data_IF_059212287573
#
_entry.id   IF_059212287573
#
_cell.length_a   1.000
_cell.length_b   1.000
_cell.length_c   1.000
_cell.angle_alpha   90.00
_cell.angle_beta   90.00
_cell.angle_gamma   90.00
#
_symmetry.space_group_name_H-M   'P 1'
#
loop_
_entity.id
_entity.type
_entity.pdbx_description
1 polymer ?
#
# COMPACT_ATOMS: atom_id res chain seq x y z
N UNK A 1 -18.56 -11.75 -0.63
CA UNK A 1 -18.02 -13.49 -2.10
C UNK A 1 -18.38 -12.34 -2.88
N UNK A 2 -20.11 -12.89 -3.19
CA UNK A 2 -20.77 -12.37 -4.25
C UNK A 2 -20.26 -11.38 -5.46
N UNK A 3 -20.20 -10.24 -4.76
CA UNK A 3 -19.57 -9.00 -5.41
C UNK A 3 -18.19 -8.91 -6.03
N UNK A 4 -17.12 -9.71 -5.21
CA UNK A 4 -15.82 -9.98 -5.91
C UNK A 4 -15.88 -10.84 -7.49
N UNK A 5 -16.49 -11.98 -7.49
CA UNK A 5 -17.09 -12.73 -8.57
C UNK A 5 -17.50 -12.61 -9.60
N UNK A 6 -18.38 -11.08 -9.25
CA UNK A 6 -19.47 -10.68 -10.44
C UNK A 6 -18.17 -8.81 -10.79
N UNK A 7 -17.38 -8.59 -10.32
CA UNK A 7 -16.36 -8.12 -10.68
C UNK A 7 -15.26 -8.53 -11.49
N UNK A 8 -14.56 -9.61 -11.22
CA UNK A 8 -13.87 -10.34 -11.74
C UNK A 8 -14.21 -10.27 -13.85
N UNK A 9 -15.53 -10.57 -13.72
CA UNK A 9 -15.83 -10.46 -15.25
C UNK A 9 -16.89 -9.43 -16.05
N UNK A 10 -17.19 -8.67 -14.80
CA UNK A 10 -18.27 -7.69 -14.88
C UNK A 10 -17.49 -6.52 -15.76
N UNK A 11 -15.96 -6.36 -14.62
CA UNK A 11 -14.65 -4.69 -15.27
C UNK A 11 -14.23 -5.41 -16.49
N UNK A 12 -13.84 -6.40 -17.05
CA UNK A 12 -13.20 -6.58 -18.11
C UNK A 12 -14.18 -6.35 -19.40
N UNK A 13 -15.22 -6.68 -19.34
CA UNK A 13 -16.88 -6.50 -19.88
C UNK A 13 -16.89 -4.94 -20.11
N UNK A 14 -16.91 -4.35 -19.16
CA UNK A 14 -17.46 -2.73 -18.91
C UNK A 14 -16.26 -2.22 -20.33
N UNK A 15 -15.15 -2.35 -19.23
CA UNK A 15 -13.67 -1.85 -20.30
C UNK A 15 -13.62 -2.24 -21.57
N UNK A 16 -13.96 -3.34 -22.29
CA UNK A 16 -14.12 -3.67 -23.65
C UNK A 16 -14.94 -3.03 -24.06
N UNK A 17 -16.59 -2.71 -23.96
CA UNK A 17 -17.58 -2.11 -24.55
C UNK A 17 -17.46 -0.09 -24.44
N UNK A 18 -17.06 -0.07 -22.92
CA UNK A 18 -16.14 1.82 -22.92
C UNK A 18 -15.02 2.12 -23.83
N UNK A 19 -13.95 0.82 -24.10
CA UNK A 19 -13.27 1.61 -25.10
C UNK A 19 -13.17 1.34 -26.76
N UNK A 20 -14.52 0.48 -26.78
CA UNK A 20 -15.14 0.20 -28.26
C UNK A 20 -16.43 1.92 -28.96
N UNK A 21 -16.72 1.92 -27.71
CA UNK A 21 -17.58 3.18 -28.13
C UNK A 21 -16.25 4.37 -28.17
N UNK A 22 -15.26 4.87 -27.05
CA UNK A 22 -14.23 5.48 -27.48
C UNK A 22 -13.85 5.34 -28.56
N UNK A 23 -13.50 4.13 -29.01
CA UNK A 23 -13.20 4.65 -30.33
C UNK A 23 -13.94 4.89 -31.18
N UNK A 24 -15.19 5.05 -31.24
CA UNK A 24 -16.07 5.47 -32.19
C UNK A 24 -16.18 6.90 -32.11
N UNK A 25 -15.89 7.54 -31.11
CA UNK A 25 -15.71 9.17 -30.95
C UNK A 25 -14.58 9.57 -31.22
N UNK A 26 -13.14 8.65 -30.64
CA UNK A 26 -12.12 9.79 -30.99
C UNK A 26 -10.97 8.66 -32.02
N UNK A 27 -11.76 7.63 -32.13
CA UNK A 27 -10.56 7.37 -33.55
C UNK A 27 -9.56 6.63 -33.49
N UNK A 28 -8.47 6.95 -33.84
CA UNK A 28 -7.03 6.35 -33.19
C UNK A 28 -6.56 6.82 -32.18
N UNK A 29 -6.84 8.46 -31.95
CA UNK A 29 -6.20 9.04 -30.63
C UNK A 29 -6.66 8.12 -29.27
N UNK A 30 -7.70 7.42 -29.62
CA UNK A 30 -8.02 6.73 -27.84
C UNK A 30 -6.83 5.89 -27.59
N UNK A 31 -6.29 5.27 -28.26
CA UNK A 31 -4.97 4.54 -28.26
C UNK A 31 -3.73 5.70 -27.40
N UNK A 32 -3.61 6.80 -27.84
CA UNK A 32 -2.83 7.58 -27.07
C UNK A 32 -3.07 8.23 -25.61
N UNK A 33 -4.65 8.47 -25.64
CA UNK A 33 -5.01 7.78 -24.52
C UNK A 33 -5.11 6.88 -23.40
N UNK A 34 -5.03 5.81 -23.92
CA UNK A 34 -5.18 4.31 -23.36
C UNK A 34 -3.12 4.51 -22.46
N UNK A 35 -2.48 4.96 -23.29
CA UNK A 35 -0.98 4.87 -23.48
C UNK A 35 -0.53 5.59 -22.23
N UNK A 36 -1.20 6.97 -22.37
CA UNK A 36 -0.71 7.93 -21.51
C UNK A 36 -1.48 7.54 -19.92
N UNK A 37 -2.27 6.77 -19.95
CA UNK A 37 -2.86 6.30 -18.80
C UNK A 37 -2.09 4.71 -18.00
N UNK A 38 -1.56 4.33 -18.98
CA UNK A 38 -0.90 3.20 -18.53
C UNK A 38 0.83 3.55 -18.42
N UNK A 39 1.17 4.88 -18.70
CA UNK A 39 2.11 5.32 -18.61
C UNK A 39 2.20 6.18 -16.31
N UNK A 40 1.05 6.35 -16.29
CA UNK A 40 0.72 6.52 -15.29
C UNK A 40 0.38 5.88 -14.25
N UNK A 41 0.17 4.62 -14.20
CA UNK A 41 0.32 3.57 -13.52
C UNK A 41 1.47 3.50 -12.55
N UNK A 42 2.72 2.70 -13.80
CA UNK A 42 4.28 3.00 -12.52
C UNK A 42 4.33 3.79 -12.14
N UNK A 43 4.02 5.15 -12.55
CA UNK A 43 4.78 6.90 -11.72
C UNK A 43 3.96 6.67 -10.32
N UNK A 44 2.61 6.31 -10.05
CA UNK A 44 1.83 6.27 -8.99
C UNK A 44 2.68 4.77 -7.81
N UNK A 45 3.05 3.99 -8.94
CA UNK A 45 3.41 2.93 -7.67
C UNK A 45 4.77 3.34 -7.24
N UNK A 46 5.74 4.29 -7.89
CA UNK A 46 7.09 4.58 -7.85
C UNK A 46 6.80 5.66 -6.77
N UNK A 47 5.37 6.64 -6.91
CA UNK A 47 5.32 7.49 -5.78
C UNK A 47 4.58 6.99 -4.25
N UNK A 48 4.23 6.29 -4.55
CA UNK A 48 3.26 5.61 -3.29
C UNK A 48 4.53 4.47 -2.50
N UNK A 49 5.50 4.22 -3.57
CA UNK A 49 6.49 3.40 -2.51
C UNK A 49 7.50 4.25 -1.82
N UNK A 50 7.90 5.56 -2.51
CA UNK A 50 8.41 6.40 -1.81
C UNK A 50 7.68 7.31 -0.42
N UNK A 51 6.14 7.55 -0.69
CA UNK A 51 5.35 7.69 0.54
C UNK A 51 5.45 6.70 1.67
N UNK A 52 5.34 5.48 1.52
CA UNK A 52 5.66 4.39 1.93
C UNK A 52 7.54 4.38 2.94
N UNK A 53 8.55 5.06 2.39
CA UNK A 53 9.61 5.25 2.49
C UNK A 53 9.51 6.48 3.85
N UNK A 54 8.85 7.36 3.53
CA UNK A 54 9.20 8.47 4.55
C UNK A 54 8.04 7.76 5.82
N UNK A 55 6.67 7.29 5.38
CA UNK A 55 6.02 6.82 6.41
C UNK A 55 6.81 6.06 7.04
N UNK A 56 7.81 4.98 6.98
CA UNK A 56 8.68 4.08 8.08
C UNK A 56 9.69 5.26 9.14
N UNK A 57 9.81 6.23 8.06
CA UNK A 57 11.00 7.20 9.13
C UNK A 57 9.93 7.93 9.95
N UNK A 58 8.86 8.80 9.58
CA UNK A 58 7.76 9.42 10.73
C UNK A 58 7.54 8.07 11.78
N UNK A 59 7.39 6.66 11.52
CA UNK A 59 7.02 5.63 12.49
C UNK A 59 8.08 5.84 13.42
N UNK A 60 9.32 5.62 12.75
CA UNK A 60 10.42 5.58 13.76
C UNK A 60 10.81 6.97 14.97
N UNK A 61 10.59 7.99 14.55
CA UNK A 61 10.73 9.30 15.00
C UNK A 61 9.50 9.40 16.53
N UNK A 62 8.22 9.13 15.83
CA UNK A 62 7.17 8.80 16.93
C UNK A 62 7.75 7.86 17.79
N UNK A 63 8.05 6.46 17.08
CA UNK A 63 8.42 5.70 18.41
C UNK A 63 9.48 5.85 19.15
N UNK A 64 10.52 6.99 18.92
CA UNK A 64 11.55 7.18 20.09
C UNK A 64 11.08 8.79 20.82
N UNK A 65 9.80 9.36 20.13
CA UNK A 65 8.97 9.87 21.98
C UNK A 65 8.23 9.07 22.60
N UNK A 66 7.41 8.05 21.49
CA UNK A 66 6.81 6.90 22.60
C UNK A 66 7.51 6.62 23.77
N UNK A 67 9.03 6.23 23.60
CA UNK A 67 9.88 5.64 24.20
C UNK A 67 10.64 6.46 25.39
N UNK A 68 10.81 7.54 25.35
CA UNK A 68 11.15 8.49 25.74
C UNK A 68 9.95 8.83 27.09
N UNK A 69 8.60 8.94 26.25
CA UNK A 69 7.52 9.10 27.59
C UNK A 69 7.28 7.83 28.20
N UNK A 70 7.59 6.67 27.58
CA UNK A 70 7.39 5.72 28.44
C UNK A 70 8.24 5.33 29.87
N UNK A 71 9.48 6.10 29.21
CA UNK A 71 10.29 5.54 30.27
C UNK A 71 10.40 7.12 31.38
N UNK A 72 9.91 7.55 31.15
CA UNK A 72 9.63 9.18 32.05
C UNK A 72 8.65 8.43 32.99
N UNK A 73 6.96 8.04 32.56
CA UNK A 73 6.17 7.33 33.07
C UNK A 73 5.96 6.89 33.88
N UNK A 74 7.06 5.08 33.67
CA UNK A 74 7.72 4.37 34.17
C UNK A 74 8.56 4.72 35.68
N UNK A 75 9.40 5.99 35.39
CA UNK A 75 10.31 6.40 36.30
C UNK A 75 9.82 7.61 37.01
N UNK A 76 8.47 8.14 36.97
CA UNK A 76 8.16 9.31 37.61
C UNK A 76 8.49 9.40 39.11
N UNK A 77 8.22 8.39 39.77
CA UNK A 77 8.58 8.75 41.28
C UNK A 77 9.93 9.41 41.81
N UNK A 78 10.81 8.89 40.39
CA UNK A 78 12.43 9.15 41.26
C UNK A 78 12.19 9.96 40.41
N UNK A 79 12.17 10.67 39.53
CA UNK A 79 12.15 11.77 38.59
C UNK A 79 11.36 12.84 39.22
N UNK A 80 10.27 12.77 40.33
CA UNK A 80 10.02 14.05 40.94
C UNK A 80 10.81 14.00 42.81
N UNK A 81 11.40 12.78 42.75
CA UNK A 81 11.95 13.29 44.05
C UNK A 81 13.42 14.19 43.88
N UNK A 82 13.99 14.18 42.75
CA UNK A 82 14.88 14.30 42.44
C UNK A 82 14.43 16.13 41.44
N UNK A 83 13.20 16.30 41.47
CA UNK A 83 13.19 17.96 40.94
C UNK A 83 13.47 18.04 39.42
N UNK A 84 13.31 16.53 38.26
CA UNK A 84 13.85 16.55 37.21
C UNK A 84 12.91 16.61 36.02
N UNK A 85 11.61 16.75 36.57
CA UNK A 85 10.62 16.88 35.40
C UNK A 85 10.31 18.21 33.92
N UNK A 86 11.51 19.09 34.58
CA UNK A 86 11.55 20.16 33.90
C UNK A 86 12.30 19.51 32.66
N UNK A 87 13.31 19.12 33.09
CA UNK A 87 14.89 18.73 32.24
C UNK A 87 13.86 17.67 31.30
N UNK A 88 13.35 16.99 31.47
CA UNK A 88 12.77 15.54 30.66
C UNK A 88 11.56 16.50 30.17
N UNK A 89 10.89 17.22 30.21
CA UNK A 89 9.72 17.76 30.01
C UNK A 89 10.31 18.56 28.56
N UNK A 90 11.56 19.13 28.61
CA UNK A 90 12.46 20.00 27.72
C UNK A 90 12.74 19.08 26.60
N UNK A 91 12.75 18.27 26.95
CA UNK A 91 13.83 16.83 26.25
C UNK A 91 12.52 16.26 25.54
N UNK A 92 11.64 16.40 26.13
CA UNK A 92 10.62 15.68 25.14
C UNK A 92 10.32 16.96 24.16
N UNK A 93 9.98 18.01 24.74
CA UNK A 93 9.72 19.19 23.47
C UNK A 93 10.41 19.40 22.36
N UNK A 94 12.17 19.32 22.56
CA UNK A 94 12.92 18.96 21.81
C UNK A 94 12.69 18.33 20.66
N UNK A 95 12.67 17.07 21.13
CA UNK A 95 12.00 15.56 20.08
C UNK A 95 10.80 15.87 19.34
N UNK A 96 10.21 16.76 20.37
CA UNK A 96 8.68 16.76 19.23
C UNK A 96 9.14 18.11 18.35
N UNK A 97 9.50 18.88 19.03
CA UNK A 97 10.07 19.93 17.63
C UNK A 97 10.48 19.09 16.31
N UNK A 98 11.54 18.71 16.75
CA UNK A 98 12.24 17.59 15.28
C UNK A 98 10.88 16.76 14.64
N UNK A 99 10.30 16.09 15.34
CA UNK A 99 9.36 15.07 14.71
C UNK A 99 8.64 15.61 13.44
N UNK A 100 8.15 17.43 14.63
CA UNK A 100 7.10 18.39 13.60
C UNK A 100 7.68 18.62 12.76
N UNK A 101 9.07 18.62 12.14
CA UNK A 101 9.38 19.71 11.61
C UNK A 101 9.89 18.50 9.98
N UNK A 102 10.03 16.87 10.12
CA UNK A 102 10.17 15.66 9.41
C UNK A 102 8.59 15.99 9.42
N UNK A 103 7.47 15.96 9.56
CA UNK A 103 5.90 15.73 9.29
C UNK A 103 5.57 16.99 8.59
N UNK A 104 6.01 17.79 8.77
CA UNK A 104 5.98 19.10 7.77
C UNK A 104 6.53 18.87 6.64
N UNK A 105 7.78 18.32 6.54
CA UNK A 105 8.48 18.62 5.40
C UNK A 105 7.63 17.23 4.25
N UNK A 106 7.49 16.02 5.07
CA UNK A 106 6.60 14.74 4.58
C UNK A 106 4.90 15.00 3.74
N UNK A 107 4.42 15.90 4.58
CA UNK A 107 2.62 16.18 4.53
C UNK A 107 2.91 17.15 3.49
N UNK A 108 3.87 18.04 3.34
CA UNK A 108 4.40 19.06 1.94
C UNK A 108 4.30 18.17 0.72
N UNK A 109 5.41 17.26 0.59
CA UNK A 109 5.58 16.16 -0.86
C UNK A 109 4.79 15.36 -0.57
N UNK A 110 4.02 14.99 0.11
CA UNK A 110 2.19 13.95 -0.06
C UNK A 110 1.57 14.93 -1.01
N UNK A 111 1.02 16.14 -0.21
CA UNK A 111 0.33 17.02 -0.95
C UNK A 111 0.66 17.41 -1.98
N UNK A 112 1.73 17.63 -2.44
CA UNK A 112 2.28 17.71 -4.41
C UNK A 112 1.87 16.82 -4.71
N UNK A 113 2.31 15.21 -4.44
CA UNK A 113 1.95 14.12 -5.13
C UNK A 113 0.16 13.80 -5.38
N UNK A 114 -0.48 14.06 -4.01
CA UNK A 114 -2.11 14.21 -4.83
C UNK A 114 -2.19 15.00 -5.44
N UNK A 115 -1.81 16.19 -5.10
CA UNK A 115 -1.90 17.45 -6.83
C UNK A 115 -1.89 16.76 -7.93
N UNK A 116 -0.65 16.40 -8.21
CA UNK A 116 -0.34 15.39 -9.49
C UNK A 116 -1.15 14.26 -10.03
N UNK A 117 -1.37 13.51 -8.63
CA UNK A 117 -2.18 12.61 -8.88
C UNK A 117 -3.70 12.71 -9.60
N UNK A 118 -4.11 14.03 -8.79
CA UNK A 118 -5.67 14.40 -9.11
C UNK A 118 -5.60 15.38 -10.59
N UNK A 119 -4.73 16.15 -11.17
CA UNK A 119 -4.29 16.16 -12.51
C UNK A 119 -4.14 15.40 -13.50
N UNK A 120 -3.67 14.13 -12.55
CA UNK A 120 -3.41 13.11 -13.87
C UNK A 120 -4.92 12.62 -14.84
N UNK A 121 -5.99 12.26 -14.37
CA UNK A 121 -6.55 12.43 -14.75
C UNK A 121 -7.17 14.08 -16.51
N UNK A 122 -6.79 15.31 -15.75
CA UNK A 122 -6.33 16.05 -16.75
C UNK A 122 -6.04 16.19 -17.84
N UNK A 123 -4.36 15.56 -17.53
CA UNK A 123 -3.87 15.16 -18.45
C UNK A 123 -3.83 14.34 -19.43
N UNK A 124 -4.53 13.43 -19.32
CA UNK A 124 -4.66 12.04 -19.48
C UNK A 124 -5.89 13.07 -21.01
N UNK A 125 -6.76 13.46 -20.34
CA UNK A 125 -8.06 14.46 -21.09
C UNK A 125 -7.26 15.27 -22.58
N UNK A 126 -6.27 16.01 -22.02
CA UNK A 126 -5.76 16.96 -23.03
C UNK A 126 -4.61 16.44 -23.69
N UNK A 127 -3.76 15.54 -23.23
CA UNK A 127 -3.11 14.68 -24.21
C UNK A 127 -3.76 14.08 -25.18
N UNK A 128 -5.16 13.40 -25.16
CA UNK A 128 -6.08 12.59 -25.71
C UNK A 128 -6.72 13.89 -27.05
N UNK A 129 -7.33 14.45 -26.64
CA UNK A 129 -7.56 16.08 -27.21
C UNK A 129 -6.74 16.09 -28.31
N UNK A 130 -5.42 16.66 -27.33
CA UNK A 130 -4.61 17.79 -28.48
C UNK A 130 -3.89 16.27 -29.68
N UNK A 131 -4.08 15.43 -28.99
CA UNK A 131 -3.55 14.24 -30.50
C UNK A 131 -5.04 14.06 -31.46
N UNK A 132 -5.85 14.20 -31.41
CA UNK A 132 -7.32 14.46 -31.86
C UNK A 132 -7.29 15.39 -32.93
N UNK A 133 -7.18 16.73 -32.60
CA UNK A 133 -6.74 17.81 -33.09
C UNK A 133 -5.71 17.91 -33.84
N UNK A 134 -4.53 17.32 -34.01
CA UNK A 134 -3.90 17.14 -34.55
C UNK A 134 -3.67 16.04 -35.79
N UNK A 135 -3.91 15.35 -35.35
CA UNK A 135 -4.81 14.40 -36.62
C UNK A 135 -5.51 14.83 -37.97
N UNK A 136 -5.86 16.53 -37.56
CA UNK A 136 -7.06 17.31 -38.36
C UNK A 136 -8.05 16.83 -38.51
N UNK A 137 -8.56 16.20 -37.14
CA UNK A 137 -10.46 16.28 -36.91
C UNK A 137 -10.95 17.84 -36.08
N UNK A 138 -11.47 18.09 -36.69
CA UNK A 138 -12.57 18.58 -35.41
C UNK A 138 -13.33 18.66 -34.42
N UNK A 139 -12.35 18.85 -32.91
CA UNK A 139 -13.62 18.82 -31.68
C UNK A 139 -14.72 19.39 -31.78
N UNK A 140 -15.66 19.06 -31.60
CA UNK A 140 -17.15 19.01 -31.24
C UNK A 140 -17.63 19.30 -29.95
N UNK A 141 -18.48 20.03 -29.18
CA UNK A 141 -18.71 19.67 -28.11
C UNK A 141 -19.13 18.02 -27.36
N UNK A 142 -20.24 17.89 -28.21
CA UNK A 142 -20.67 16.19 -28.04
C UNK A 142 -19.55 15.35 -28.13
N UNK A 143 -18.75 15.67 -29.04
CA UNK A 143 -17.48 14.16 -28.72
C UNK A 143 -16.29 14.72 -27.64
N UNK A 144 -16.16 15.60 -27.22
CA UNK A 144 -15.61 16.36 -25.97
C UNK A 144 -16.25 15.57 -24.45
N UNK A 145 -17.55 16.25 -24.63
CA UNK A 145 -18.44 15.74 -23.16
C UNK A 145 -18.50 14.09 -22.57
N UNK A 146 -18.77 13.54 -23.83
CA UNK A 146 -18.91 11.94 -24.07
C UNK A 146 -17.51 11.39 -23.78
N UNK A 147 -16.70 11.77 -24.97
CA UNK A 147 -15.32 11.11 -24.25
C UNK A 147 -14.63 11.44 -22.55
N UNK A 148 -14.37 13.14 -22.49
CA UNK A 148 -14.87 12.78 -20.90
C UNK A 148 -15.18 11.82 -19.99
N UNK A 149 -16.79 11.79 -20.17
CA UNK A 149 -17.47 11.33 -19.33
C UNK A 149 -17.00 9.29 -19.70
N UNK A 150 -16.79 8.89 -20.77
CA UNK A 150 -16.64 7.52 -20.64
C UNK A 150 -14.70 6.99 -20.49
N UNK A 151 -13.78 8.29 -20.34
CA UNK A 151 -12.61 7.95 -19.93
C UNK A 151 -12.87 8.02 -18.61
N UNK A 152 -13.73 9.04 -17.73
CA UNK A 152 -13.96 8.96 -16.36
C UNK A 152 -14.40 8.20 -15.53
N UNK A 153 -15.37 7.33 -16.82
CA UNK A 153 -16.16 5.87 -16.70
C UNK A 153 -15.10 4.74 -15.81
N UNK A 154 -14.51 4.36 -17.42
CA UNK A 154 -13.44 3.84 -17.76
C UNK A 154 -12.19 3.50 -16.57
N UNK A 155 -11.99 4.79 -15.84
CA UNK A 155 -11.36 5.20 -15.05
C UNK A 155 -11.24 3.94 -13.80
N UNK A 156 -12.40 3.46 -13.34
CA UNK A 156 -12.40 2.84 -12.28
C UNK A 156 -12.72 1.06 -12.80
N UNK A 157 -13.22 0.53 -13.80
CA UNK A 157 -12.80 -0.79 -14.42
C UNK A 157 -10.83 -1.07 -14.72
N UNK A 158 -10.83 -0.21 -15.10
CA UNK A 158 -9.31 -0.26 -15.09
C UNK A 158 -8.28 -0.29 -13.96
N UNK A 159 -8.91 0.35 -12.76
CA UNK A 159 -7.90 0.31 -11.59
C UNK A 159 -8.72 -0.89 -10.87
N UNK A 160 -9.61 -1.66 -11.10
CA UNK A 160 -10.51 -3.04 -10.39
C UNK A 160 -9.39 -3.96 -11.04
N UNK A 161 -9.30 -3.68 -12.60
CA UNK A 161 -8.36 -5.17 -12.74
C UNK A 161 -7.13 -5.05 -12.29
N UNK A 162 -6.15 -4.20 -12.04
CA UNK A 162 -4.82 -3.57 -11.39
C UNK A 162 -4.92 -4.59 -10.39
N UNK A 163 -5.85 -4.63 -9.43
CA UNK A 163 -6.55 -4.94 -7.95
C UNK A 163 -6.62 -6.22 -7.95
N UNK A 164 -7.33 -6.79 -8.48
CA UNK A 164 -8.04 -7.76 -9.38
C UNK A 164 -6.44 -9.36 -9.24
N UNK A 165 -5.19 -8.48 -10.12
CA UNK A 165 -3.81 -9.18 -10.76
C UNK A 165 -3.16 -9.20 -9.08
N UNK A 166 -3.13 -7.76 -8.32
CA UNK A 166 -2.07 -7.85 -6.88
C UNK A 166 -3.22 -9.10 -5.80
N UNK A 167 -4.62 -9.45 -5.89
CA UNK A 167 -4.80 -10.08 -4.96
C UNK A 167 -4.91 -11.51 -5.82
N UNK A 168 -4.65 -11.28 -6.74
CA UNK A 168 -4.12 -13.02 -7.39
C UNK A 168 -3.05 -13.10 -6.87
N UNK A 169 -1.88 -12.59 -6.68
CA UNK A 169 -0.43 -12.75 -6.89
C UNK A 169 -0.23 -12.98 -5.11
N UNK A 170 -1.17 -12.01 -4.31
CA UNK A 170 -0.96 -12.36 -2.76
C UNK A 170 -1.70 -13.57 -2.32
N UNK A 171 -2.88 -13.61 -2.99
CA UNK A 171 -3.58 -15.42 -2.82
C UNK A 171 -2.87 -16.58 -3.34
N UNK A 172 -1.93 -16.08 -4.65
CA UNK A 172 -0.62 -17.82 -4.83
C UNK A 172 0.37 -17.48 -3.78
N UNK A 173 0.80 -16.67 -3.27
CA UNK A 173 1.83 -16.72 -2.03
C UNK A 173 1.12 -16.96 -0.91
N UNK A 174 0.31 -16.15 -0.80
CA UNK A 174 -0.61 -17.55 0.75
C UNK A 174 -0.78 -19.17 0.34
N UNK A 175 -1.15 -19.27 -0.51
CA UNK A 175 -1.73 -20.98 -0.70
C UNK A 175 -0.21 -21.30 -0.67
N UNK A 176 1.33 -20.95 -1.81
CA UNK A 176 2.32 -20.94 -1.28
C UNK A 176 2.95 -21.22 0.21
N UNK A 177 2.77 -20.44 0.83
CA UNK A 177 3.59 -20.18 2.60
C UNK A 177 2.40 -21.45 3.04
N UNK A 178 1.53 -21.63 2.93
CA UNK A 178 0.43 -22.75 3.51
C UNK A 178 0.92 -24.19 3.10
N UNK A 179 1.38 -24.41 1.92
CA UNK A 179 2.08 -25.67 1.33
C UNK A 179 2.98 -25.70 1.85
N UNK A 180 3.97 -24.78 1.92
CA UNK A 180 4.99 -24.92 2.84
C UNK A 180 5.16 -25.03 4.45
N UNK A 181 3.90 -24.77 5.05
CA UNK A 181 4.00 -25.39 6.07
C UNK A 181 3.23 -26.80 6.26
N UNK A 182 2.24 -27.08 5.49
CA UNK A 182 1.88 -28.59 5.07
C UNK A 182 3.10 -29.48 4.84
N UNK A 183 4.07 -29.33 4.46
CA UNK A 183 5.34 -29.89 3.96
C UNK A 183 6.38 -29.63 4.99
N UNK A 184 5.87 -29.04 5.90
CA UNK A 184 7.01 -28.90 7.62
C UNK A 184 7.02 -30.17 7.95
N UNK A 185 8.39 -30.40 8.78
CA UNK A 185 8.25 -31.73 9.31
C UNK A 185 7.39 -31.40 10.59
N UNK A 186 6.42 -32.09 10.97
CA UNK A 186 5.75 -32.60 12.20
C UNK A 186 6.86 -32.71 13.26
N UNK A 187 6.54 -32.20 14.45
CA UNK A 187 7.37 -32.44 15.43
C UNK A 187 7.07 -33.86 15.90
N UNK A 188 7.54 -34.71 16.58
CA UNK A 188 7.61 -36.42 16.48
C UNK A 188 7.07 -35.81 17.84
N UNK A 189 5.78 -36.25 18.28
CA UNK A 189 5.85 -36.47 19.82
C UNK A 189 6.32 -38.09 20.14
N UNK A 190 6.86 -37.99 20.42
CA UNK A 190 7.54 -39.12 21.35
C UNK A 190 6.32 -39.24 22.34
N UNK A 191 5.63 -40.42 21.92
CA UNK A 191 4.74 -41.63 22.65
C UNK A 191 5.62 -41.12 23.96
N UNK A 192 5.46 -40.90 24.82
CA UNK A 192 5.40 -41.08 26.21
C UNK A 192 4.88 -42.75 26.62
N UNK A 193 5.47 -43.17 26.83
CA UNK A 193 4.87 -44.95 26.85
C UNK A 193 4.13 -44.36 28.79
N UNK A 194 3.74 -44.43 29.08
CA UNK A 194 2.91 -44.23 30.30
C UNK A 194 3.41 -46.07 31.18
N UNK A 195 4.35 -46.40 31.28
CA UNK A 195 5.39 -46.82 32.33
C UNK A 195 5.49 -46.25 33.49
N UNK A 196 4.27 -46.84 33.87
CA UNK A 196 4.34 -46.30 35.81
C UNK A 196 5.42 -46.65 36.72
N UNK A 197 5.83 -45.68 37.11
CA UNK A 197 6.21 -45.49 38.78
C UNK A 197 7.29 -44.72 39.25
N UNK A 198 6.77 -43.61 39.97
CA UNK A 198 7.63 -42.33 40.27
C UNK A 198 7.81 -41.10 39.29
N UNK A 199 7.67 -39.90 40.63
CA UNK A 199 7.71 -38.54 39.85
C UNK A 199 8.97 -38.11 39.47
N UNK A 200 9.85 -39.23 39.25
CA UNK A 200 11.11 -38.42 38.43
C UNK A 200 11.33 -38.58 37.27
N UNK A 201 12.00 -37.51 36.28
CA UNK A 201 12.10 -37.52 35.32
C UNK A 201 14.37 -37.25 35.26
N UNK A 202 14.09 -38.49 34.91
CA UNK A 202 15.73 -38.82 34.16
C UNK A 202 16.26 -38.33 32.95
N UNK A 203 16.76 -37.63 32.50
CA UNK A 203 17.83 -37.68 31.78
C UNK A 203 18.97 -37.65 31.58
N UNK A 204 19.52 -38.68 30.72
CA UNK A 204 20.98 -39.48 30.48
C UNK A 204 21.53 -38.95 29.56
N UNK A 205 22.74 -37.99 29.64
CA UNK A 205 23.44 -37.40 28.34
C UNK A 205 22.95 -37.20 27.39
N UNK A 206 22.41 -35.91 27.35
CA UNK A 206 21.60 -35.20 26.56
C UNK A 206 21.85 -34.26 26.46
N UNK A 207 21.74 -33.53 24.90
CA UNK A 207 22.55 -32.37 24.34
C UNK A 207 21.65 -31.87 23.08
N UNK A 208 21.40 -30.38 24.18
CA UNK A 208 20.18 -29.51 23.43
C UNK A 208 20.81 -28.64 22.86
N UNK A 209 21.00 -27.71 21.67
CA UNK A 209 20.37 -26.54 21.15
C UNK A 209 19.93 -26.16 20.61
N UNK A 210 19.18 -24.79 20.79
CA UNK A 210 18.41 -23.78 19.52
C UNK A 210 18.64 -24.60 18.26
N UNK A 211 18.16 -24.26 16.95
CA UNK A 211 18.12 -24.30 16.17
C UNK A 211 18.05 -22.84 15.64
N UNK A 212 19.62 -23.03 14.94
CA UNK A 212 20.02 -21.42 14.18
C UNK A 212 18.76 -20.85 13.50
#
# INVERSE_FOLDING_TARGET
MVCVSSEIWGGPIRLLIGIYILWSFLGPSCFVGIASAMILIPMNIIVEQLVGRFQKKLIGNRNERINVLTEFLQGIKVLKFYAWEEYFFEKIVSIRKTELSEIRKAEFLRMAFRFLFLSAFSVVLLVTFSSFILMGNSLDAQTVFVSFFLIWLLRTPFRSILHLLAHFIQGFTSIKNIQAFLEGKELISISTKEETHGNSVLLTNASFCWRD
#
